data_IF_767312765750
#
_entry.id   IF_767312765750
#
_cell.length_a   1.000
_cell.length_b   1.000
_cell.length_c   1.000
_cell.angle_alpha   90.00
_cell.angle_beta   90.00
_cell.angle_gamma   90.00
#
_symmetry.space_group_name_H-M   'P 1'
#
loop_
_entity.id
_entity.type
_entity.pdbx_description
1 polymer ?
#
# COMPACT_ATOMS: atom_id res chain seq x y z
N UNK A 1 -30.54 32.23 -57.81
CA UNK A 1 -30.11 32.72 -57.26
C UNK A 1 -30.01 32.99 -55.52
N UNK A 2 -31.69 33.25 -55.33
CA UNK A 2 -31.49 33.25 -54.21
C UNK A 2 -31.74 31.69 -53.33
N UNK A 3 -32.26 31.30 -54.03
CA UNK A 3 -32.52 29.59 -53.52
C UNK A 3 -31.05 28.75 -53.09
N UNK A 4 -29.73 28.80 -53.92
CA UNK A 4 -28.83 27.92 -53.34
C UNK A 4 -28.17 28.63 -52.53
N UNK A 5 -28.32 30.17 -51.78
CA UNK A 5 -27.51 30.84 -50.54
C UNK A 5 -28.62 29.87 -49.28
N UNK A 6 -29.79 29.88 -49.34
CA UNK A 6 -30.64 29.16 -48.18
C UNK A 6 -30.18 27.64 -48.32
N UNK A 7 -29.91 27.07 -49.09
CA UNK A 7 -29.38 25.60 -48.99
C UNK A 7 -28.36 25.94 -48.64
N UNK A 8 -27.27 26.55 -48.99
CA UNK A 8 -25.98 26.71 -48.29
C UNK A 8 -25.94 26.97 -46.80
N UNK A 9 -26.75 27.72 -46.47
CA UNK A 9 -27.28 28.28 -44.85
C UNK A 9 -27.35 26.96 -44.43
N UNK A 10 -29.02 26.35 -44.44
CA UNK A 10 -29.42 25.06 -44.10
C UNK A 10 -28.36 24.07 -43.87
N UNK A 11 -27.01 23.61 -44.98
CA UNK A 11 -26.67 22.73 -44.89
C UNK A 11 -25.38 23.29 -43.33
N UNK A 12 -24.96 24.43 -43.33
CA UNK A 12 -23.73 25.09 -42.40
C UNK A 12 -24.19 25.09 -41.08
N UNK A 13 -25.48 25.12 -40.83
CA UNK A 13 -25.85 25.14 -39.17
C UNK A 13 -25.99 23.73 -39.33
N UNK A 14 -26.58 22.85 -40.01
CA UNK A 14 -26.98 21.19 -39.93
C UNK A 14 -25.38 20.63 -38.93
N UNK A 15 -24.53 20.92 -40.22
CA UNK A 15 -22.95 20.65 -39.64
C UNK A 15 -22.52 21.68 -38.44
N UNK A 16 -22.47 22.41 -38.14
CA UNK A 16 -22.12 22.95 -36.96
C UNK A 16 -23.09 22.52 -35.72
N UNK A 17 -24.07 22.09 -35.60
CA UNK A 17 -24.88 21.31 -34.54
C UNK A 17 -24.21 20.01 -34.51
N UNK A 18 -24.34 18.95 -35.78
CA UNK A 18 -23.41 17.34 -35.93
C UNK A 18 -22.20 18.01 -34.86
N UNK A 19 -21.12 18.69 -35.44
CA UNK A 19 -19.90 19.03 -34.82
C UNK A 19 -20.11 19.49 -33.29
N UNK A 20 -20.94 19.83 -32.48
CA UNK A 20 -21.23 20.26 -31.57
C UNK A 20 -21.35 18.53 -30.58
N UNK A 21 -22.38 18.60 -30.94
CA UNK A 21 -23.15 16.78 -30.48
C UNK A 21 -21.38 16.12 -30.72
N UNK A 22 -21.06 15.45 -31.77
CA UNK A 22 -20.03 14.93 -31.79
C UNK A 22 -18.87 15.44 -30.26
N UNK A 23 -18.68 16.39 -30.41
CA UNK A 23 -17.63 17.12 -29.45
C UNK A 23 -17.68 16.85 -27.96
N UNK A 24 -19.25 17.00 -27.58
CA UNK A 24 -19.97 16.50 -26.50
C UNK A 24 -19.52 14.97 -25.97
N UNK A 25 -19.86 14.27 -26.71
CA UNK A 25 -20.10 12.85 -27.36
C UNK A 25 -17.93 12.35 -26.74
N UNK A 26 -17.33 12.68 -27.16
CA UNK A 26 -16.18 12.67 -27.49
C UNK A 26 -15.47 12.86 -25.74
N UNK A 27 -15.80 14.31 -25.23
CA UNK A 27 -15.54 14.60 -24.11
C UNK A 27 -16.01 13.77 -23.11
N UNK A 28 -16.91 13.05 -23.06
CA UNK A 28 -17.91 12.47 -22.05
C UNK A 28 -17.34 11.56 -22.40
N UNK A 29 -17.26 10.80 -23.27
CA UNK A 29 -15.92 9.48 -23.12
C UNK A 29 -14.42 9.46 -22.52
N UNK A 30 -13.86 10.30 -22.68
CA UNK A 30 -12.58 11.10 -22.48
C UNK A 30 -12.81 10.75 -20.71
N UNK A 31 -13.88 11.69 -20.77
CA UNK A 31 -14.03 11.57 -18.80
C UNK A 31 -14.29 9.99 -18.61
N UNK A 32 -15.26 9.50 -19.25
CA UNK A 32 -15.53 8.45 -18.27
C UNK A 32 -14.42 7.64 -18.55
N UNK A 33 -13.68 6.74 -19.78
CA UNK A 33 -12.22 6.65 -19.65
C UNK A 33 -11.43 6.82 -18.28
N UNK A 34 -10.90 7.97 -18.25
CA UNK A 34 -10.25 8.52 -17.24
C UNK A 34 -10.90 8.29 -15.64
N UNK A 35 -12.30 8.25 -15.66
CA UNK A 35 -12.92 7.82 -14.34
C UNK A 35 -12.86 6.09 -14.17
N UNK A 36 -12.55 5.00 -15.16
CA UNK A 36 -12.38 3.77 -14.73
C UNK A 36 -11.25 3.55 -14.58
N UNK A 37 -10.40 4.39 -15.63
CA UNK A 37 -8.71 4.01 -14.88
C UNK A 37 -8.29 3.98 -13.63
N UNK A 38 -8.94 4.97 -13.08
CA UNK A 38 -8.54 5.60 -11.51
C UNK A 38 -8.97 4.54 -10.35
N UNK A 39 -10.33 3.49 -11.12
CA UNK A 39 -10.99 2.38 -9.74
C UNK A 39 -10.09 1.42 -10.35
N UNK A 40 -9.78 1.30 -11.80
CA UNK A 40 -8.71 -0.46 -11.74
C UNK A 40 -7.16 -0.08 -11.51
N UNK A 41 -7.11 1.00 -11.44
CA UNK A 41 -5.41 1.10 -11.41
C UNK A 41 -5.17 1.57 -9.43
N UNK A 42 -6.14 1.04 -8.74
CA UNK A 42 -6.02 0.85 -7.28
C UNK A 42 -4.54 -0.57 -6.91
N UNK A 43 -3.80 0.27 -6.37
CA UNK A 43 -2.97 -0.72 -5.91
C UNK A 43 -3.49 -1.36 -5.23
N UNK A 44 -3.80 -2.66 -5.31
CA UNK A 44 -4.12 -3.92 -3.95
C UNK A 44 -3.52 -3.42 -3.10
N UNK A 45 -4.81 -3.34 -1.80
CA UNK A 45 -4.48 -3.17 -0.22
C UNK A 45 -2.77 -4.32 0.16
N UNK A 46 -3.45 -5.70 -0.53
CA UNK A 46 -2.08 -6.44 0.08
C UNK A 46 -0.60 -6.09 -0.39
N UNK A 47 -0.43 -5.29 -1.84
CA UNK A 47 0.54 -4.69 -2.51
C UNK A 47 0.93 -4.00 -1.47
N UNK A 48 0.41 -3.03 -1.25
CA UNK A 48 0.47 -1.56 -0.27
C UNK A 48 1.05 -2.74 1.28
N UNK A 49 0.53 -3.20 1.59
CA UNK A 49 0.99 -3.80 3.08
C UNK A 49 2.50 -4.32 3.13
N UNK A 50 2.44 -5.57 1.75
CA UNK A 50 3.76 -6.31 1.44
C UNK A 50 4.73 -5.31 1.67
N UNK A 51 4.95 -3.87 0.63
CA UNK A 51 5.53 -2.76 0.65
C UNK A 51 5.99 -1.99 1.78
N UNK A 52 5.28 -1.88 3.12
CA UNK A 52 5.36 -1.17 4.04
C UNK A 52 6.20 -2.27 4.87
N UNK A 53 5.95 -3.77 4.52
CA UNK A 53 6.45 -4.58 5.44
C UNK A 53 7.92 -4.62 5.53
N UNK A 54 8.18 -4.59 4.28
CA UNK A 54 9.72 -4.33 3.71
C UNK A 54 10.50 -3.48 4.43
N UNK A 55 10.14 -1.94 4.93
CA UNK A 55 10.83 -1.31 6.34
C UNK A 55 11.01 -2.58 7.58
N UNK A 56 10.43 -3.26 8.29
CA UNK A 56 10.68 -4.00 8.99
C UNK A 56 11.96 -4.60 9.07
N UNK A 57 12.72 -5.66 7.40
CA UNK A 57 13.56 -6.40 7.94
C UNK A 57 14.57 -5.30 6.86
N UNK A 58 14.63 -4.02 6.28
CA UNK A 58 15.43 -3.53 5.48
C UNK A 58 16.02 -2.26 5.87
N UNK A 59 15.29 -1.34 7.28
CA UNK A 59 15.70 -0.49 7.49
C UNK A 59 16.55 -0.27 9.19
N UNK A 60 17.40 0.45 9.50
CA UNK A 60 18.04 0.17 10.91
C UNK A 60 17.41 1.23 11.85
N UNK A 61 16.28 1.78 11.95
CA UNK A 61 15.47 2.65 12.82
C UNK A 61 14.40 1.57 13.05
N UNK A 62 14.36 0.26 12.04
CA UNK A 62 13.32 -0.84 13.13
C UNK A 62 14.11 -2.02 13.26
N UNK A 63 13.78 -3.38 12.95
CA UNK A 63 14.66 -4.27 13.26
C UNK A 63 15.70 -4.78 12.55
N UNK A 64 16.30 -4.07 11.23
CA UNK A 64 17.28 -4.54 11.08
C UNK A 64 18.47 -4.84 11.32
N UNK A 65 19.30 -5.31 11.49
CA UNK A 65 20.62 -5.50 12.11
C UNK A 65 21.60 -4.55 11.57
N UNK A 66 22.30 -3.34 11.85
CA UNK A 66 23.20 -2.31 11.64
C UNK A 66 24.60 -2.89 12.47
N UNK A 67 25.79 -3.44 11.53
CA UNK A 67 26.88 -3.31 12.10
C UNK A 67 27.61 -2.24 12.84
N UNK A 68 27.93 -1.92 14.41
CA UNK A 68 28.00 -1.31 15.41
C UNK A 68 29.42 -0.47 14.43
N UNK A 69 30.23 -1.34 14.27
CA UNK A 69 31.95 -0.66 13.57
C UNK A 69 31.04 -0.10 11.91
N UNK A 70 30.83 -0.78 11.40
CA UNK A 70 30.96 0.27 9.96
C UNK A 70 29.86 0.53 9.78
N UNK A 71 28.55 0.82 10.58
CA UNK A 71 27.13 1.43 10.22
C UNK A 71 26.55 1.02 9.44
N UNK A 72 27.12 -0.19 8.71
CA UNK A 72 25.99 -0.56 7.58
C UNK A 72 24.88 -1.73 7.75
N UNK A 73 24.19 -1.23 7.31
CA UNK A 73 22.85 -2.11 7.49
C UNK A 73 22.81 -3.48 6.74
N UNK A 74 22.54 -4.40 7.14
CA UNK A 74 22.12 -5.45 6.77
C UNK A 74 20.38 -5.94 6.27
N UNK A 75 20.07 -6.23 5.26
CA UNK A 75 18.87 -5.81 5.09
C UNK A 75 18.75 -7.74 4.62
N UNK A 76 17.46 -8.05 5.45
CA UNK A 76 16.99 -9.23 5.84
C UNK A 76 17.94 -9.79 6.94
N UNK A 77 18.28 -9.62 7.59
CA UNK A 77 19.09 -9.98 8.87
C UNK A 77 18.09 -9.25 9.98
N UNK A 78 17.43 -9.71 11.06
CA UNK A 78 16.93 -9.12 12.39
C UNK A 78 17.85 -8.96 13.31
N UNK A 79 17.63 -7.79 14.18
CA UNK A 79 18.23 -7.82 15.48
C UNK A 79 17.56 -8.07 16.75
N UNK A 80 17.99 -9.35 17.08
CA UNK A 80 16.86 -9.70 18.34
C UNK A 80 16.44 -8.64 18.92
N UNK A 81 17.87 -7.95 20.03
CA UNK A 81 18.08 -6.92 20.93
C UNK A 81 16.79 -5.74 20.36
N UNK A 82 16.37 -5.85 18.95
CA UNK A 82 15.04 -4.61 18.58
C UNK A 82 13.93 -4.77 18.47
N UNK A 83 13.74 -6.70 18.44
CA UNK A 83 12.41 -7.34 18.11
C UNK A 83 11.79 -7.23 19.20
N UNK A 84 11.10 -5.72 19.69
CA UNK A 84 10.23 -5.33 20.86
C UNK A 84 8.80 -4.23 20.36
N UNK A 85 7.94 -4.51 21.09
CA UNK A 85 7.06 -3.64 21.08
C UNK A 85 7.61 -1.94 21.12
N UNK A 86 8.24 -1.25 21.69
CA UNK A 86 9.01 -0.55 21.86
C UNK A 86 9.55 0.03 20.41
N UNK A 87 10.45 -0.44 20.13
CA UNK A 87 10.88 -0.44 18.31
C UNK A 87 10.15 -0.56 17.97
N UNK A 88 9.08 -1.21 17.43
CA UNK A 88 7.83 -1.54 16.80
C UNK A 88 7.47 -0.08 16.52
N UNK A 89 6.72 0.29 17.63
CA UNK A 89 6.02 1.61 17.85
C UNK A 89 6.95 3.26 17.30
N UNK A 90 8.80 2.65 17.35
CA UNK A 90 9.37 3.78 16.76
C UNK A 90 9.30 3.60 15.11
N UNK A 91 9.32 2.41 14.75
CA UNK A 91 9.32 1.90 13.57
C UNK A 91 8.13 2.47 12.23
N UNK A 92 6.77 2.47 13.07
CA UNK A 92 5.68 2.15 12.50
C UNK A 92 4.24 2.26 13.66
N UNK A 93 4.03 3.48 13.67
CA UNK A 93 3.35 3.77 14.43
C UNK A 93 1.78 4.51 13.66
N UNK A 94 0.76 3.84 14.15
CA UNK A 94 -0.82 4.69 13.58
C UNK A 94 -1.43 5.58 14.29
N UNK A 95 -1.70 7.00 14.49
CA UNK A 95 -2.45 7.67 14.70
C UNK A 95 -3.73 6.70 16.10
N UNK A 96 -3.64 6.99 17.04
CA UNK A 96 -4.20 6.28 18.38
C UNK A 96 -6.42 6.87 17.55
N UNK A 97 -6.23 7.66 17.15
CA UNK A 97 -7.90 8.17 17.05
C UNK A 97 -8.56 7.44 15.37
N UNK A 98 -7.52 7.25 15.08
CA UNK A 98 -7.59 6.69 12.90
C UNK A 98 -7.16 5.78 12.76
N UNK A 99 -5.81 4.77 13.74
CA UNK A 99 -5.25 3.96 13.09
C UNK A 99 -6.16 2.36 12.88
N UNK A 100 -7.23 2.48 13.36
CA UNK A 100 -8.17 1.33 12.74
C UNK A 100 -8.59 1.80 11.77
N UNK A 101 -8.32 2.43 10.81
CA UNK A 101 -8.43 2.93 9.17
C UNK A 101 -7.11 2.70 8.39
N UNK A 102 -5.89 2.32 8.76
CA UNK A 102 -4.82 1.75 7.90
C UNK A 102 -4.48 0.60 8.41
N UNK A 103 -3.30 -0.20 7.79
CA UNK A 103 -2.67 -1.63 8.45
C UNK A 103 -2.00 -1.33 9.69
N UNK A 104 -2.25 -2.26 10.10
CA UNK A 104 -1.80 -2.67 11.64
C UNK A 104 -0.85 -3.75 11.50
N UNK A 105 0.02 -3.97 12.09
CA UNK A 105 1.08 -5.40 12.07
C UNK A 105 1.51 -5.75 13.29
N UNK A 106 1.17 -7.25 12.96
CA UNK A 106 1.63 -8.63 13.81
C UNK A 106 2.90 -9.50 13.37
N UNK A 107 4.01 -8.83 13.69
CA UNK A 107 5.32 -9.77 13.63
C UNK A 107 5.44 -11.02 14.40
N UNK A 108 5.98 -11.97 13.63
CA UNK A 108 6.35 -13.23 14.64
C UNK A 108 7.34 -14.19 14.55
N UNK A 109 8.27 -14.33 14.95
CA UNK A 109 9.75 -15.23 14.90
C UNK A 109 9.50 -16.17 14.71
N UNK A 110 9.27 -16.96 13.87
CA UNK A 110 8.73 -18.72 14.58
C UNK A 110 9.81 -20.00 15.26
N UNK A 111 11.13 -19.89 14.98
CA UNK A 111 12.10 -20.94 15.76
C UNK A 111 12.63 -19.94 16.85
N UNK A 112 12.36 -18.90 17.17
CA UNK A 112 12.75 -18.08 18.21
C UNK A 112 11.69 -18.28 19.20
N UNK A 113 10.51 -17.92 18.54
CA UNK A 113 9.41 -17.79 19.46
C UNK A 113 8.82 -16.26 19.68
N UNK A 114 9.67 -15.20 19.33
CA UNK A 114 9.21 -13.89 19.45
C UNK A 114 8.37 -13.30 18.78
N UNK A 115 7.56 -12.23 19.43
CA UNK A 115 6.46 -11.56 18.68
C UNK A 115 6.68 -9.97 19.18
N UNK A 116 6.15 -9.22 18.00
CA UNK A 116 5.96 -7.77 18.75
C UNK A 116 4.59 -7.00 17.32
N UNK A 117 3.72 -6.39 18.03
CA UNK A 117 2.81 -5.80 16.90
C UNK A 117 2.92 -4.40 17.29
N UNK A 118 2.05 -3.76 15.90
CA UNK A 118 1.79 -2.11 16.42
C UNK A 118 0.63 -1.79 16.86
N UNK A 119 0.84 -0.49 17.75
CA UNK A 119 0.06 -0.28 18.71
C UNK A 119 -1.88 -0.41 18.46
N UNK A 120 -1.92 -0.12 17.32
CA UNK A 120 -3.31 -0.76 16.61
C UNK A 120 -3.68 -2.46 16.08
N UNK A 121 -3.06 -3.05 16.41
CA UNK A 121 -3.29 -5.00 16.09
C UNK A 121 -4.38 -4.79 17.13
N UNK A 122 -5.16 -5.46 16.38
CA UNK A 122 -6.62 -5.85 17.04
C UNK A 122 -6.35 -7.39 16.78
N UNK A 123 -5.62 -8.11 16.73
CA UNK A 123 -5.41 -9.86 16.10
C UNK A 123 -6.57 -10.05 15.07
N UNK A 124 -6.94 -9.27 14.06
CA UNK A 124 -8.00 -9.68 12.83
C UNK A 124 -6.84 -9.35 11.79
N UNK A 125 -7.10 -10.63 11.52
CA UNK A 125 -5.63 -10.99 10.36
C UNK A 125 -6.60 -10.79 9.08
N UNK A 126 -5.89 -10.37 7.93
CA UNK A 126 -6.59 -9.86 6.86
C UNK A 126 -5.41 -10.76 5.68
N UNK A 127 -4.54 -10.30 6.22
CA UNK A 127 -3.43 -11.04 5.23
C UNK A 127 -1.67 -11.92 5.93
N UNK A 128 -1.39 -12.59 5.33
CA UNK A 128 -0.43 -13.44 5.99
C UNK A 128 0.86 -12.99 5.04
N UNK A 129 1.92 -12.41 5.27
CA UNK A 129 3.29 -12.63 4.38
C UNK A 129 3.99 -13.67 5.60
N UNK A 130 4.71 -14.33 4.40
CA UNK A 130 6.17 -15.07 5.45
C UNK A 130 7.40 -14.90 4.39
N UNK A 131 8.44 -14.47 5.02
CA UNK A 131 9.59 -14.22 4.62
C UNK A 131 10.59 -14.75 5.55
N UNK A 132 11.86 -15.80 4.79
CA UNK A 132 12.93 -16.16 4.79
C UNK A 132 13.95 -14.92 5.67
N UNK A 133 14.62 -15.35 6.73
CA UNK A 133 15.27 -13.98 7.62
C UNK A 133 16.24 -14.64 8.49
N UNK A 134 17.39 -13.91 8.33
CA UNK A 134 18.50 -14.19 9.35
C UNK A 134 18.53 -13.45 10.93
N UNK A 135 18.62 -13.87 12.00
CA UNK A 135 17.86 -13.53 13.29
C UNK A 135 19.80 -13.25 14.24
N UNK A 136 20.14 -12.11 14.15
CA UNK A 136 21.26 -12.38 15.19
C UNK A 136 21.27 -12.05 16.66
N UNK A 137 21.68 -12.84 17.39
CA UNK A 137 21.06 -12.73 19.00
C UNK A 137 22.03 -12.37 19.67
N UNK A 138 23.54 -11.52 19.32
CA UNK A 138 24.09 -10.77 19.99
C UNK A 138 25.53 -11.88 19.68
N UNK A 139 25.30 -12.73 19.07
CA UNK A 139 26.31 -13.70 19.15
C UNK A 139 26.52 -14.44 17.67
N UNK A 140 25.54 -14.92 17.28
CA UNK A 140 25.24 -15.69 16.03
C UNK A 140 24.57 -15.32 14.98
N UNK A 141 24.39 -15.48 13.99
CA UNK A 141 23.69 -15.45 12.43
C UNK A 141 22.79 -16.82 12.55
N UNK A 142 21.78 -17.03 13.13
CA UNK A 142 20.38 -18.30 12.79
C UNK A 142 19.67 -17.79 11.80
N UNK A 143 19.06 -18.51 10.84
CA UNK A 143 17.97 -18.77 10.08
C UNK A 143 16.56 -19.08 11.19
N UNK A 144 15.64 -17.82 10.63
CA UNK A 144 14.15 -18.49 11.15
C UNK A 144 12.96 -17.60 9.87
N UNK A 145 12.47 -17.77 10.64
CA UNK A 145 10.79 -17.41 9.06
C UNK A 145 10.12 -16.29 10.17
N UNK A 146 9.81 -15.44 9.34
CA UNK A 146 9.45 -13.66 9.91
C UNK A 146 8.11 -14.22 9.45
N UNK A 147 7.01 -14.76 10.16
CA UNK A 147 5.41 -14.13 9.71
C UNK A 147 4.56 -12.99 10.00
N UNK A 148 4.25 -12.17 8.80
CA UNK A 148 3.85 -10.97 8.79
C UNK A 148 2.41 -10.95 8.82
N UNK A 149 1.73 -10.78 9.81
CA UNK A 149 0.21 -10.63 9.96
C UNK A 149 -0.38 -9.12 9.47
N UNK A 150 -1.28 -9.36 9.15
CA UNK A 150 -1.38 -7.38 8.31
C UNK A 150 -3.55 -7.76 8.77
N UNK A 151 -3.35 -6.54 9.65
CA UNK A 151 -5.15 -5.90 9.62
C UNK A 151 -5.14 -4.61 8.98
N UNK A 152 -6.19 -4.83 7.78
CA UNK A 152 -6.19 -3.96 7.03
C UNK A 152 -7.62 -3.39 7.62
N UNK A 153 -7.84 -2.13 7.47
CA UNK A 153 -8.74 -0.93 8.07
C UNK A 153 -9.80 -1.90 8.62
N UNK A 154 -10.32 -1.64 9.98
CA UNK A 154 -11.84 -1.93 9.99
C UNK A 154 -12.95 -1.22 9.60
N UNK A 155 -12.55 -1.44 8.27
CA UNK A 155 -14.22 -0.42 7.75
C UNK A 155 -15.26 -1.54 7.22
N UNK A 156 -16.34 -1.63 8.52
CA UNK A 156 -17.43 -1.75 8.40
C UNK A 156 -17.12 -3.95 8.40
N UNK A 157 -17.66 -4.47 9.11
CA UNK A 157 -18.19 -6.13 9.29
C UNK A 157 -19.07 -5.49 8.58
N UNK A 158 -20.08 -6.34 7.70
CA UNK A 158 -21.07 -6.38 7.15
C UNK A 158 -22.01 -7.27 8.73
N UNK A 159 -22.91 -5.83 9.31
CA UNK A 159 -23.92 -6.62 10.33
C UNK A 159 -24.72 -6.80 9.30
#
# INVERSE_FOLDING_TARGET
MSDDVFDVAGKTIFWGIVIFVVSIIIIAFTIMISSYKDRITGVPGELKADLISQRFTNTADCFAYQDPVTKRTHAGVIDLSKFNDEQMAHCYKTPEEEGFRTFNFGLHLVDTGQETKTNNYFQVKTYRFTKEVMVWDGSEMKKDVLEIFVQESLTRLPT
#
